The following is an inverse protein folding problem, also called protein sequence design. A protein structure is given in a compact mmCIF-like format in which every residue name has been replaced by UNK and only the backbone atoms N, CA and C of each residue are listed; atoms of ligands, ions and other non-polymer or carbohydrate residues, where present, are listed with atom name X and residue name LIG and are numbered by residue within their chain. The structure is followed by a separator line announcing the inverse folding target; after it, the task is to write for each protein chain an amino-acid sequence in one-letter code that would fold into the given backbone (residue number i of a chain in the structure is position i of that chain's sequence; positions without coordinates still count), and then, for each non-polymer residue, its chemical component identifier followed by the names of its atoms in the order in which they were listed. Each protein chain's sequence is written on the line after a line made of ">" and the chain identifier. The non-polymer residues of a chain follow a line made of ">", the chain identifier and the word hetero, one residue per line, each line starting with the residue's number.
data_IF_399750954120
#
_entry.id   IF_399750954120
#
_cell.length_a   1.000
_cell.length_b   1.000
_cell.length_c   1.000
_cell.angle_alpha   90.00
_cell.angle_beta   90.00
_cell.angle_gamma   90.00
#
_symmetry.space_group_name_H-M   'P 1'
#
loop_
_entity.id
_entity.type
_entity.pdbx_description
1 polymer ?
#
# COMPACT_ATOMS: atom_id res chain seq x y z
N UNK A 1 19.90 0.08 -32.04
CA UNK A 1 19.83 0.71 -30.80
C UNK A 1 18.49 0.27 -30.21
N UNK A 2 18.28 -0.66 -29.03
CA UNK A 2 17.34 -1.02 -28.09
C UNK A 2 17.93 -0.48 -27.16
N UNK A 3 17.33 0.11 -25.56
CA UNK A 3 17.98 -0.07 -24.41
C UNK A 3 17.48 -1.29 -23.92
N UNK A 4 17.90 -2.01 -22.50
CA UNK A 4 18.09 -2.90 -22.42
C UNK A 4 16.83 -2.91 -21.50
N UNK A 5 15.98 -3.98 -21.83
CA UNK A 5 14.42 -4.36 -21.28
C UNK A 5 14.66 -4.69 -20.07
N UNK A 6 13.85 -3.87 -18.38
CA UNK A 6 14.03 -4.65 -17.31
C UNK A 6 13.70 -5.97 -17.09
N UNK A 7 15.06 -6.62 -17.01
CA UNK A 7 14.73 -8.08 -16.69
C UNK A 7 14.07 -8.54 -15.04
N UNK A 8 12.80 -8.64 -15.47
CA UNK A 8 12.15 -9.25 -14.11
C UNK A 8 13.18 -9.92 -13.65
N UNK A 9 13.04 -9.59 -12.23
CA UNK A 9 13.94 -10.22 -11.19
C UNK A 9 13.13 -11.06 -10.57
N UNK A 10 13.12 -12.47 -11.01
CA UNK A 10 13.13 -13.53 -9.55
C UNK A 10 13.46 -13.46 -8.65
N UNK A 11 12.96 -13.44 -7.97
CA UNK A 11 13.36 -13.15 -6.09
C UNK A 11 13.40 -14.66 -5.94
N UNK A 12 14.30 -15.71 -5.86
CA UNK A 12 14.01 -16.86 -5.15
C UNK A 12 13.60 -17.08 -3.43
N UNK A 13 12.99 -18.05 -2.91
CA UNK A 13 12.06 -18.47 -1.91
C UNK A 13 13.12 -18.70 -1.06
N UNK A 14 14.00 -17.70 -0.04
CA UNK A 14 14.24 -17.37 1.69
C UNK A 14 12.98 -16.00 1.95
N UNK A 15 12.39 -16.58 2.84
CA UNK A 15 11.17 -16.09 3.69
C UNK A 15 11.81 -14.48 4.22
N UNK A 16 11.98 -13.52 3.42
CA UNK A 16 11.50 -12.09 4.58
C UNK A 16 10.37 -12.06 4.84
N UNK A 17 10.17 -11.67 6.34
CA UNK A 17 9.15 -11.89 7.39
C UNK A 17 8.93 -10.26 6.56
N UNK A 18 9.11 -9.91 5.76
CA UNK A 18 8.29 -8.67 5.16
C UNK A 18 8.26 -8.83 3.62
N UNK A 19 7.02 -9.50 3.84
CA UNK A 19 6.18 -9.66 2.25
C UNK A 19 6.19 -8.34 1.28
N UNK A 20 6.95 -8.25 0.35
CA UNK A 20 7.06 -7.13 -0.66
C UNK A 20 5.64 -7.06 -1.77
N UNK A 21 5.14 -6.45 -1.63
CA UNK A 21 3.88 -5.76 -2.45
C UNK A 21 3.74 -5.26 -3.93
N UNK A 22 4.01 -6.09 -4.95
CA UNK A 22 4.05 -5.71 -6.07
C UNK A 22 3.02 -5.08 -6.14
N UNK A 23 2.70 -3.81 -7.08
CA UNK A 23 1.72 -2.72 -7.14
C UNK A 23 1.72 -3.80 -9.25
N UNK A 24 1.03 -4.27 -9.40
CA UNK A 24 1.09 -4.85 -10.52
C UNK A 24 0.35 -5.86 -11.28
N UNK A 25 0.14 -6.44 -12.29
CA UNK A 25 -0.29 -7.42 -13.05
C UNK A 25 -0.69 -8.88 -12.30
N UNK A 26 0.53 -9.21 -11.14
CA UNK A 26 0.74 -10.06 -10.37
C UNK A 26 0.16 -9.75 -9.30
N UNK A 27 -0.67 -8.66 -9.20
CA UNK A 27 -1.45 -8.40 -7.87
C UNK A 27 -2.84 -8.20 -8.00
N UNK A 28 -3.23 -8.98 -9.27
CA UNK A 28 -4.54 -9.22 -10.05
C UNK A 28 -5.32 -9.76 -8.69
N UNK A 29 -5.40 -10.99 -8.13
CA UNK A 29 -5.63 -11.76 -7.09
C UNK A 29 -5.91 -10.91 -5.57
N UNK A 30 -4.71 -10.53 -5.08
CA UNK A 30 -4.98 -9.44 -3.91
C UNK A 30 -5.77 -8.17 -4.15
N UNK A 31 -5.69 -7.47 -6.13
CA UNK A 31 -6.74 -6.30 -5.78
C UNK A 31 -8.31 -6.79 -5.70
N UNK A 32 -8.77 -8.01 -6.38
CA UNK A 32 -9.59 -8.85 -6.23
C UNK A 32 -10.12 -9.04 -4.87
N UNK A 33 -9.85 -9.24 -3.70
CA UNK A 33 -9.85 -9.35 -2.18
C UNK A 33 -10.02 -8.32 -1.76
N UNK A 34 -8.97 -7.05 -2.38
CA UNK A 34 -9.09 -6.10 -1.77
C UNK A 34 -9.97 -4.93 -1.56
N UNK A 35 -10.52 -4.92 -3.05
CA UNK A 35 -12.06 -4.36 -3.45
C UNK A 35 -10.70 -2.96 -3.70
N UNK A 36 -11.86 -2.13 -4.78
CA UNK A 36 -11.63 -1.15 -5.88
C UNK A 36 -11.08 -0.14 -4.74
N UNK A 37 -12.09 0.75 -4.33
CA UNK A 37 -11.25 1.51 -3.36
C UNK A 37 -10.58 1.57 -2.23
N UNK A 38 -10.28 0.25 -1.30
CA UNK A 38 -8.62 0.00 -0.70
C UNK A 38 -7.62 -0.41 -1.47
N UNK A 39 -8.07 -0.59 -2.79
CA UNK A 39 -6.85 -1.02 -3.76
C UNK A 39 -6.37 0.63 -3.66
N UNK A 40 -7.21 1.02 -4.16
CA UNK A 40 -6.73 2.49 -4.46
C UNK A 40 -6.01 3.52 -3.43
N UNK A 41 -6.79 2.73 -2.31
CA UNK A 41 -6.05 3.93 -0.73
C UNK A 41 -4.88 2.80 -0.64
N UNK A 42 -4.19 2.19 -1.15
CA UNK A 42 -2.94 0.82 -1.13
C UNK A 42 -1.92 1.81 -2.08
N UNK A 43 -2.42 2.26 -2.81
CA UNK A 43 -1.54 2.61 -3.97
C UNK A 43 -1.56 3.99 -3.80
N UNK A 44 -2.19 4.73 -3.19
CA UNK A 44 -1.94 6.44 -2.11
C UNK A 44 -1.11 6.17 -1.38
N UNK A 45 -1.33 5.28 -0.20
CA UNK A 45 -0.60 4.64 0.78
C UNK A 45 1.44 4.58 0.41
N UNK A 46 0.97 3.63 -0.73
CA UNK A 46 2.23 3.25 -1.01
C UNK A 46 2.79 4.53 -1.86
N UNK A 47 2.63 5.32 -2.75
CA UNK A 47 3.44 6.79 -3.33
C UNK A 47 3.39 7.56 -2.66
N UNK A 48 2.94 7.69 -1.27
CA UNK A 48 3.30 8.37 0.44
C UNK A 48 3.92 7.84 0.69
N UNK A 49 4.29 6.62 0.81
CA UNK A 49 5.32 6.24 1.51
C UNK A 49 6.75 6.39 1.63
N UNK A 50 7.40 6.91 3.11
CA UNK A 50 9.48 6.91 3.18
C UNK A 50 9.65 5.42 3.90
N UNK A 51 10.63 5.03 3.62
CA UNK A 51 11.06 3.95 4.05
C UNK A 51 12.30 4.51 5.35
N UNK A 52 11.75 4.16 6.70
CA UNK A 52 12.06 4.36 8.06
C UNK A 52 12.77 3.30 8.96
N UNK A 53 14.03 3.23 9.10
CA UNK A 53 14.73 2.44 10.18
C UNK A 53 13.67 1.26 9.79
N UNK A 54 13.76 0.39 8.59
CA UNK A 54 13.33 -0.72 8.47
C UNK A 54 11.98 -0.98 7.91
N UNK A 55 11.48 0.34 7.66
CA UNK A 55 9.81 0.14 8.03
C UNK A 55 9.13 0.80 6.88
N UNK A 56 8.09 0.81 6.16
CA UNK A 56 7.75 1.50 5.22
C UNK A 56 6.29 2.15 5.72
N UNK A 57 6.86 3.38 6.10
CA UNK A 57 5.35 4.24 6.50
C UNK A 57 4.79 5.18 5.50
N UNK A 58 3.33 5.41 5.84
CA UNK A 58 2.95 6.53 4.84
C UNK A 58 2.47 7.84 5.78
N UNK A 59 2.67 8.87 5.59
CA UNK A 59 2.02 9.64 6.84
C UNK A 59 1.04 10.52 6.33
N UNK A 60 0.08 9.96 6.27
CA UNK A 60 -1.17 10.26 5.66
C UNK A 60 -2.25 10.16 6.77
N UNK A 61 -3.45 10.89 7.44
CA UNK A 61 -4.37 10.81 7.98
C UNK A 61 -5.39 10.49 6.95
N UNK A 62 -6.40 9.45 7.47
CA UNK A 62 -7.81 9.36 6.78
C UNK A 62 -8.81 10.49 6.33
N UNK A 63 -8.38 11.83 6.32
CA UNK A 63 -9.04 12.65 5.92
C UNK A 63 -7.76 13.10 5.15
N UNK A 64 -6.59 13.09 4.72
CA UNK A 64 -5.69 13.37 3.71
C UNK A 64 -5.74 12.06 2.55
N UNK A 65 -5.96 11.19 2.98
CA UNK A 65 -6.15 9.99 2.13
C UNK A 65 -7.58 10.16 1.89
N UNK A 66 -8.35 10.87 2.27
CA UNK A 66 -10.39 10.99 1.48
C UNK A 66 -9.55 12.06 0.34
N UNK A 67 -9.03 13.29 0.49
CA UNK A 67 -8.62 14.04 -0.14
C UNK A 67 -7.79 13.74 -1.72
N UNK A 68 -6.69 12.78 -1.13
CA UNK A 68 -6.44 12.12 -2.13
C UNK A 68 -7.27 11.23 -3.40
N UNK A 69 -8.15 10.70 -2.80
CA UNK A 69 -8.80 9.91 -3.62
C UNK A 69 -10.40 10.81 -3.92
N UNK A 70 -10.61 12.10 -3.84
CA UNK A 70 -11.37 12.22 -3.83
C UNK A 70 -12.58 11.77 -3.17
N UNK A 71 -12.48 11.28 -2.13
CA UNK A 71 -13.99 10.37 -1.39
C UNK A 71 -14.23 11.18 -0.23
N UNK A 72 -15.57 10.56 0.34
CA UNK A 72 -15.63 10.94 1.65
C UNK A 72 -14.69 10.56 2.60
N UNK A 73 -14.66 11.26 3.93
CA UNK A 73 -13.78 10.64 5.20
C UNK A 73 -13.90 9.19 5.72
N UNK A 74 -16.04 8.94 5.58
CA UNK A 74 -16.20 7.77 6.28
C UNK A 74 -15.93 6.65 5.09
N UNK A 75 -15.85 6.40 3.55
CA UNK A 75 -15.46 5.86 2.66
C UNK A 75 -13.99 5.45 2.66
N UNK A 76 -12.94 6.72 2.90
CA UNK A 76 -11.39 6.61 3.12
C UNK A 76 -11.32 5.95 4.24
N UNK A 77 -12.23 5.76 5.22
CA UNK A 77 -11.88 5.22 6.88
C UNK A 77 -11.83 3.63 6.42
N UNK A 78 -13.41 3.29 6.11
CA UNK A 78 -13.71 1.86 5.63
C UNK A 78 -12.80 1.15 4.93
N UNK A 79 -12.40 2.28 3.79
CA UNK A 79 -11.05 1.17 3.15
C UNK A 79 -9.77 1.11 3.42
N UNK A 80 -9.10 2.47 4.33
CA UNK A 80 -8.33 1.71 5.62
C UNK A 80 -8.66 0.95 6.30
N UNK A 81 -9.77 0.99 7.09
CA UNK A 81 -9.96 -0.57 7.94
C UNK A 81 -10.10 -1.52 7.08
N UNK A 82 -10.34 -1.90 5.56
CA UNK A 82 -10.11 -3.27 4.77
C UNK A 82 -8.78 -3.44 4.73
N UNK A 83 -7.83 -2.54 4.74
CA UNK A 83 -6.69 -2.71 4.53
C UNK A 83 -5.88 -3.37 5.67
N UNK A 84 -6.32 -2.75 7.13
CA UNK A 84 -5.84 -3.05 8.19
C UNK A 84 -6.31 -5.06 8.73
N UNK A 85 -7.77 -4.77 8.21
CA UNK A 85 -8.32 -6.38 8.28
C UNK A 85 -7.35 -7.43 7.44
N UNK A 86 -6.86 -7.16 6.10
CA UNK A 86 -6.45 -8.27 5.06
C UNK A 86 -5.11 -7.86 5.25
N UNK A 87 -4.51 -7.25 6.21
CA UNK A 87 -3.00 -7.25 6.96
C UNK A 87 -1.97 -6.07 6.38
N UNK A 88 -2.78 -5.85 5.42
CA UNK A 88 -2.22 -5.10 4.15
C UNK A 88 -1.51 -3.73 4.79
N UNK A 89 -2.06 -3.02 5.67
CA UNK A 89 -1.12 -1.91 6.62
C UNK A 89 -1.97 -1.98 8.02
N UNK A 90 -0.88 -1.63 8.63
CA UNK A 90 -1.24 -1.46 10.00
C UNK A 90 -1.44 0.39 10.57
N UNK A 91 -1.84 0.72 11.16
CA UNK A 91 -2.03 1.88 11.97
C UNK A 91 -0.51 2.57 12.76
N UNK A 92 -0.74 3.47 12.52
CA UNK A 92 1.12 4.13 13.61
C UNK A 92 0.24 4.65 14.07
N UNK A 93 0.68 4.86 15.66
CA UNK A 93 0.00 5.43 16.87
C UNK A 93 1.33 6.64 16.54
N UNK A 94 1.52 7.78 16.21
CA UNK A 94 2.09 9.26 16.07
C UNK A 94 1.44 9.79 17.56
N UNK A 95 2.64 9.64 18.55
CA UNK A 95 2.60 10.36 20.18
C UNK A 95 2.63 11.47 19.57
N UNK A 96 1.89 12.51 19.67
CA UNK A 96 2.59 13.98 19.68
C UNK A 96 3.72 14.40 21.07
N UNK A 97 4.45 14.57 20.54
CA UNK A 97 5.04 15.22 21.56
C UNK A 97 4.93 16.64 21.44
#
# INVERSE_FOLDING_TARGET
>A
MLGPEPTGGVVPPGADDRGTITLGASAADLRRQTGPVAWCALEVLAAHAAVESDRVIAYLSVRELATALGIAPNTAHRAAGRLVRLGLARPVEQRRA
#
